data_IF_995466354444
#
_entry.id   IF_995466354444
#
_cell.length_a   1.000
_cell.length_b   1.000
_cell.length_c   1.000
_cell.angle_alpha   90.00
_cell.angle_beta   90.00
_cell.angle_gamma   90.00
#
_symmetry.space_group_name_H-M   'P 1'
#
loop_
_entity.id
_entity.type
_entity.pdbx_description
1 polymer ?
#
# COMPACT_ATOMS: atom_id res chain seq x y z
N UNK A 1 -20.87 -72.14 -15.61
CA UNK A 1 -19.32 -72.14 -15.28
C UNK A 1 -19.11 -71.28 -16.39
N UNK A 2 -19.67 -69.85 -17.12
CA UNK A 2 -19.02 -68.99 -17.97
C UNK A 2 -19.60 -67.34 -17.39
N UNK A 3 -20.73 -67.80 -16.43
CA UNK A 3 -21.37 -66.05 -16.01
C UNK A 3 -20.40 -65.62 -14.68
N UNK A 4 -19.63 -66.52 -13.98
CA UNK A 4 -19.06 -65.98 -12.63
C UNK A 4 -17.63 -65.34 -13.21
N UNK A 5 -16.88 -65.80 -14.37
CA UNK A 5 -15.72 -65.12 -15.33
C UNK A 5 -15.62 -63.94 -16.04
N UNK A 6 -17.45 -63.46 -16.16
CA UNK A 6 -17.51 -62.27 -16.78
C UNK A 6 -17.82 -61.05 -15.47
N UNK A 7 -18.10 -61.51 -14.55
CA UNK A 7 -18.00 -60.86 -13.08
C UNK A 7 -17.10 -60.14 -12.60
N UNK A 8 -16.04 -61.60 -12.34
CA UNK A 8 -15.03 -61.50 -11.76
C UNK A 8 -13.78 -60.60 -12.66
N UNK A 9 -14.23 -60.90 -13.89
CA UNK A 9 -13.08 -59.98 -15.18
C UNK A 9 -13.81 -58.15 -14.95
N UNK A 10 -14.73 -57.83 -14.86
CA UNK A 10 -15.72 -56.54 -14.20
C UNK A 10 -15.40 -55.47 -13.09
N UNK A 11 -15.01 -56.60 -11.97
CA UNK A 11 -14.38 -56.14 -11.15
C UNK A 11 -13.30 -55.65 -10.42
N UNK A 12 -12.48 -56.46 -11.55
CA UNK A 12 -11.10 -56.04 -11.40
C UNK A 12 -10.66 -55.27 -12.28
N UNK A 13 -11.28 -55.13 -13.67
CA UNK A 13 -11.04 -53.60 -14.43
C UNK A 13 -11.63 -52.32 -13.68
N UNK A 14 -12.98 -52.65 -13.45
CA UNK A 14 -13.32 -51.48 -12.25
C UNK A 14 -12.42 -51.14 -11.09
N UNK A 15 -12.07 -51.92 -10.41
CA UNK A 15 -10.99 -51.89 -9.13
C UNK A 15 -9.86 -51.18 -9.76
N UNK A 16 -9.22 -51.29 -10.68
CA UNK A 16 -7.79 -50.92 -11.47
C UNK A 16 -8.09 -49.48 -11.99
N UNK A 17 -9.11 -49.69 -12.81
CA UNK A 17 -9.43 -48.14 -12.70
C UNK A 17 -9.78 -47.32 -12.00
N UNK A 18 -10.62 -47.43 -11.55
CA UNK A 18 -10.54 -46.46 -9.69
C UNK A 18 -9.27 -46.51 -8.92
N UNK A 19 -8.69 -47.41 -8.79
CA UNK A 19 -7.45 -47.27 -8.32
C UNK A 19 -6.25 -46.00 -9.07
N UNK A 20 -5.98 -46.53 -10.42
CA UNK A 20 -5.52 -45.28 -11.18
C UNK A 20 -6.15 -43.89 -11.26
N UNK A 21 -7.11 -43.94 -11.50
CA UNK A 21 -8.00 -42.22 -10.83
C UNK A 21 -7.48 -41.74 -9.75
N UNK A 22 -7.44 -42.45 -8.67
CA UNK A 22 -7.68 -42.55 -7.48
C UNK A 22 -5.99 -42.13 -7.01
N UNK A 23 -5.25 -42.86 -7.99
CA UNK A 23 -3.66 -42.48 -7.79
C UNK A 23 -3.30 -41.35 -8.79
N UNK A 24 -3.93 -40.84 -9.78
CA UNK A 24 -3.26 -39.66 -9.82
C UNK A 24 -4.08 -38.36 -9.39
N UNK A 25 -5.01 -38.68 -8.94
CA UNK A 25 -5.73 -37.67 -7.59
C UNK A 25 -5.19 -36.96 -6.76
N UNK A 26 -4.49 -37.83 -6.72
CA UNK A 26 -3.49 -38.03 -5.53
C UNK A 26 -2.28 -37.65 -5.67
N UNK A 27 -1.65 -37.63 -6.81
CA UNK A 27 -0.79 -36.93 -7.48
C UNK A 27 -1.04 -35.55 -7.98
N UNK A 28 -2.10 -35.45 -8.45
CA UNK A 28 -2.76 -34.05 -8.69
C UNK A 28 -2.56 -33.57 -7.29
N UNK A 29 -3.42 -33.52 -6.41
CA UNK A 29 -3.14 -33.03 -5.48
C UNK A 29 -2.07 -32.77 -4.65
N UNK A 30 -0.96 -33.22 -4.93
CA UNK A 30 0.39 -33.20 -3.80
C UNK A 30 1.23 -32.38 -4.76
N UNK A 31 1.40 -31.89 -5.77
CA UNK A 31 1.81 -31.23 -6.80
C UNK A 31 1.15 -29.85 -6.79
N UNK A 32 -0.44 -29.91 -6.51
CA UNK A 32 -1.08 -28.88 -6.23
C UNK A 32 -0.71 -27.86 -4.83
N UNK A 33 -0.29 -29.12 -3.61
CA UNK A 33 0.63 -28.47 -2.24
C UNK A 33 1.76 -28.10 -2.13
N UNK A 34 2.64 -28.43 -3.37
CA UNK A 34 4.18 -28.02 -3.30
C UNK A 34 4.08 -26.69 -3.45
N UNK A 35 2.86 -26.43 -4.79
CA UNK A 35 2.92 -25.47 -5.72
C UNK A 35 2.30 -24.16 -4.89
N UNK A 36 1.16 -24.50 -3.93
CA UNK A 36 0.45 -23.48 -3.34
C UNK A 36 1.68 -23.11 -2.01
N UNK A 37 2.52 -23.93 -1.45
CA UNK A 37 3.30 -23.70 -0.60
C UNK A 37 4.54 -23.16 -0.84
N UNK A 38 5.44 -23.28 -2.52
CA UNK A 38 6.24 -22.32 -3.09
C UNK A 38 5.89 -21.00 -2.91
N UNK A 39 4.19 -20.55 -3.70
CA UNK A 39 4.01 -19.71 -3.90
C UNK A 39 3.27 -18.53 -2.35
N UNK A 40 3.32 -19.38 -1.33
CA UNK A 40 3.54 -18.91 -0.66
C UNK A 40 4.52 -17.90 0.36
N UNK A 41 5.75 -18.83 0.16
CA UNK A 41 7.13 -19.34 0.89
C UNK A 41 7.68 -17.73 0.19
N UNK A 42 7.45 -17.71 -1.78
CA UNK A 42 8.02 -16.82 -2.55
C UNK A 42 7.48 -15.93 -3.19
N UNK A 43 6.23 -15.35 -2.59
CA UNK A 43 5.27 -14.23 -3.12
C UNK A 43 4.38 -13.93 -1.73
N UNK A 44 3.50 -14.91 -1.47
CA UNK A 44 2.64 -14.36 -0.15
C UNK A 44 3.62 -13.43 1.01
N UNK A 45 4.67 -14.13 1.45
CA UNK A 45 5.03 -13.69 3.02
C UNK A 45 6.15 -12.78 2.34
N UNK A 46 6.73 -12.48 0.86
CA UNK A 46 7.33 -11.55 0.71
C UNK A 46 6.60 -10.20 0.68
N UNK A 47 5.37 -10.47 -0.31
CA UNK A 47 4.34 -9.29 -0.23
C UNK A 47 4.02 -8.83 1.06
N UNK A 48 3.20 -9.57 2.10
CA UNK A 48 3.14 -9.09 3.51
C UNK A 48 3.80 -8.40 3.95
N UNK A 49 5.50 -8.64 3.88
CA UNK A 49 6.29 -7.83 4.17
C UNK A 49 6.43 -6.59 3.86
N UNK A 50 6.44 -5.92 2.40
CA UNK A 50 6.18 -5.06 1.50
C UNK A 50 5.38 -4.28 1.73
N UNK A 51 3.79 -4.98 2.14
CA UNK A 51 2.99 -4.27 2.62
C UNK A 51 3.31 -3.27 4.07
N UNK A 52 3.48 -4.46 4.61
CA UNK A 52 4.21 -3.31 6.28
C UNK A 52 4.67 -2.28 6.02
N UNK A 53 5.89 -2.66 5.97
CA UNK A 53 6.69 -1.58 5.57
C UNK A 53 6.21 -0.06 4.42
N UNK A 54 4.98 -0.33 2.99
CA UNK A 54 4.62 0.72 2.59
C UNK A 54 3.67 0.80 4.12
N UNK A 55 2.67 0.20 4.49
CA UNK A 55 1.86 1.17 5.62
C UNK A 55 2.54 1.90 6.62
N UNK A 56 3.66 1.39 7.63
CA UNK A 56 4.34 1.74 8.19
C UNK A 56 4.69 3.38 7.62
N UNK A 57 4.92 3.17 6.19
CA UNK A 57 5.40 4.84 5.94
C UNK A 57 4.78 5.58 5.86
N UNK A 58 3.44 5.19 5.34
CA UNK A 58 2.31 6.24 5.53
C UNK A 58 1.44 6.09 7.19
N UNK A 59 1.67 5.67 7.81
CA UNK A 59 0.91 5.44 8.72
C UNK A 59 1.73 6.17 9.67
N UNK A 60 3.00 6.21 9.80
CA UNK A 60 4.36 7.05 10.70
C UNK A 60 4.26 8.73 10.42
N UNK A 61 3.93 9.05 8.96
CA UNK A 61 3.83 10.32 8.46
C UNK A 61 4.99 10.54 8.04
N UNK A 62 5.60 9.76 7.33
CA UNK A 62 7.05 9.73 6.28
C UNK A 62 6.78 9.88 5.38
N UNK A 63 5.78 9.54 4.00
CA UNK A 63 5.45 9.40 3.25
C UNK A 63 6.17 11.14 1.77
N UNK A 64 6.25 12.03 2.82
CA UNK A 64 6.83 13.46 2.26
C UNK A 64 8.10 13.26 2.67
N UNK A 65 9.09 14.11 1.87
CA UNK A 65 10.60 14.73 2.27
C UNK A 65 10.64 15.76 1.19
N UNK A 66 10.58 16.81 2.58
CA UNK A 66 11.21 18.36 1.84
C UNK A 66 12.13 19.02 1.70
N UNK A 67 12.40 19.16 0.46
CA UNK A 67 13.46 20.00 0.08
C UNK A 67 13.89 21.42 -0.91
N UNK A 68 13.91 22.64 -0.55
CA UNK A 68 14.09 23.93 -0.69
C UNK A 68 13.15 24.44 -1.72
N UNK A 69 12.08 24.41 -1.05
CA UNK A 69 10.80 24.67 -1.62
C UNK A 69 10.14 23.66 -2.24
N UNK A 70 10.36 22.49 -2.14
CA UNK A 70 9.49 21.34 -2.98
C UNK A 70 9.48 20.12 -2.17
N UNK A 71 8.20 19.72 -1.99
CA UNK A 71 7.96 18.45 -1.53
C UNK A 71 8.17 17.17 -2.36
N UNK A 72 8.51 15.83 -2.08
CA UNK A 72 8.62 15.18 -2.69
C UNK A 72 8.13 13.39 -1.90
N UNK A 73 7.25 13.02 -3.01
CA UNK A 73 6.39 11.85 -2.35
C UNK A 73 8.24 10.88 -1.97
N UNK A 74 7.95 10.04 -0.97
CA UNK A 74 8.50 8.86 -1.02
C UNK A 74 7.87 7.38 -0.99
N UNK A 75 7.05 7.17 -1.19
CA UNK A 75 5.79 6.49 -1.81
C UNK A 75 6.55 5.67 -3.01
N UNK A 76 7.07 4.77 -3.05
CA UNK A 76 7.23 3.93 -4.57
C UNK A 76 5.85 3.53 -5.48
N UNK A 77 5.10 4.38 -5.96
CA UNK A 77 3.90 3.51 -6.67
C UNK A 77 4.08 2.60 -7.39
N UNK A 78 5.39 1.84 -7.88
CA UNK A 78 5.22 0.20 -8.70
C UNK A 78 5.84 -0.54 -7.55
N UNK A 79 6.23 -0.24 -6.47
CA UNK A 79 7.11 -1.99 -5.60
C UNK A 79 6.26 -2.42 -5.92
N UNK A 80 4.60 -2.80 -5.49
CA UNK A 80 4.04 -3.42 -5.68
C UNK A 80 3.82 -4.79 -7.52
N UNK A 81 3.60 -3.65 -7.60
CA UNK A 81 3.62 -4.31 -9.91
C UNK A 81 4.79 -5.03 -9.63
N UNK A 82 5.47 -4.37 -9.63
CA UNK A 82 7.24 -4.86 -10.10
C UNK A 82 7.41 -6.39 -8.98
N UNK A 83 7.45 -5.87 -7.78
CA UNK A 83 7.23 -7.27 -7.09
C UNK A 83 6.61 -8.43 -7.27
N UNK A 84 5.12 -8.04 -7.87
CA UNK A 84 4.57 -9.41 -8.23
C UNK A 84 5.02 -9.70 -10.02
N UNK A 85 5.28 -9.20 -10.81
CA UNK A 85 5.58 -9.42 -12.17
C UNK A 85 6.99 -10.17 -12.06
N UNK A 86 7.78 -9.93 -11.35
CA UNK A 86 8.96 -10.23 -10.98
C UNK A 86 9.18 -12.10 -10.11
N UNK A 87 7.65 -11.65 -9.51
CA UNK A 87 7.20 -13.29 -9.19
C UNK A 87 7.34 -14.60 -9.82
N UNK A 88 6.79 -14.04 -11.16
CA UNK A 88 6.39 -14.77 -12.18
C UNK A 88 5.34 -15.83 -11.85
N UNK A 89 4.56 -15.20 -10.68
CA UNK A 89 3.11 -15.73 -10.97
C UNK A 89 2.32 -14.82 -11.43
N UNK A 90 2.40 -13.39 -11.53
CA UNK A 90 1.77 -12.46 -12.33
C UNK A 90 2.88 -12.28 -13.66
N UNK A 91 2.14 -11.61 -14.67
CA UNK A 91 2.41 -10.35 -15.89
C UNK A 91 1.51 -9.41 -15.83
N UNK A 92 1.96 -8.42 -16.58
CA UNK A 92 0.88 -7.30 -17.17
C UNK A 92 0.88 -7.42 -18.43
N UNK A 93 -0.23 -7.57 -18.41
CA UNK A 93 -0.81 -6.91 -19.91
C UNK A 93 -2.46 -6.02 -19.85
N UNK A 94 -1.76 -4.85 -20.89
CA UNK A 94 -2.62 -4.09 -21.39
C UNK A 94 -3.07 -3.44 -19.96
N UNK A 95 -1.91 -3.08 -19.25
CA UNK A 95 -2.32 -2.14 -18.06
C UNK A 95 -2.47 -3.41 -17.14
N UNK A 96 -2.71 -4.27 -17.48
CA UNK A 96 -3.49 -4.82 -16.04
C UNK A 96 -2.62 -5.94 -15.22
N UNK A 97 -3.08 -6.49 -14.16
CA UNK A 97 -1.89 -7.45 -13.34
C UNK A 97 -3.19 -8.73 -13.51
N UNK A 98 -2.27 -9.73 -14.47
CA UNK A 98 -2.75 -10.69 -14.38
C UNK A 98 -2.06 -11.95 -13.71
N UNK A 99 -3.38 -12.95 -13.44
CA UNK A 99 -2.55 -13.86 -13.01
C UNK A 99 -1.92 -15.20 -14.23
N UNK A 100 -1.15 -15.49 -14.02
CA UNK A 100 -0.17 -16.72 -14.82
C UNK A 100 -0.52 -18.02 -14.16
N UNK A 101 -0.12 -18.07 -12.90
CA UNK A 101 -0.65 -19.34 -12.26
C UNK A 101 -1.92 -20.19 -12.33
N UNK A 102 -2.92 -20.75 -13.28
CA UNK A 102 -4.34 -20.98 -13.33
C UNK A 102 -4.62 -21.69 -12.75
N UNK A 103 -3.71 -23.09 -12.25
CA UNK A 103 -4.55 -24.49 -12.02
C UNK A 103 -5.15 -24.64 -10.69
N UNK A 104 -4.99 -23.66 -9.87
CA UNK A 104 -5.52 -23.82 -8.25
C UNK A 104 -6.72 -22.71 -8.36
N UNK A 105 -7.70 -22.95 -8.16
CA UNK A 105 -8.94 -22.34 -8.47
C UNK A 105 -8.83 -21.47 -7.59
N UNK A 106 -8.65 -21.97 -5.98
CA UNK A 106 -8.45 -21.18 -4.99
C UNK A 106 -7.89 -19.64 -4.91
N UNK A 107 -6.52 -20.32 -5.29
CA UNK A 107 -5.59 -19.25 -5.52
C UNK A 107 -5.91 -17.78 -6.83
N UNK A 108 -6.23 -18.38 -7.73
CA UNK A 108 -7.18 -17.80 -8.71
C UNK A 108 -7.92 -16.75 -8.13
N UNK A 109 -8.49 -17.11 -7.56
CA UNK A 109 -10.17 -16.30 -6.78
C UNK A 109 -9.46 -15.48 -5.88
N UNK A 110 -8.65 -15.57 -5.40
CA UNK A 110 -8.05 -14.33 -4.14
C UNK A 110 -6.77 -13.52 -4.78
N UNK A 111 -5.66 -14.09 -5.92
CA UNK A 111 -5.17 -13.75 -6.47
C UNK A 111 -5.48 -12.52 -7.23
N UNK A 112 -6.64 -12.86 -8.06
CA UNK A 112 -7.36 -11.43 -8.76
C UNK A 112 -7.52 -10.50 -8.06
N UNK A 113 -8.55 -10.47 -7.06
CA UNK A 113 -9.27 -9.66 -5.94
C UNK A 113 -7.57 -8.92 -5.13
N UNK A 114 -6.23 -9.66 -5.01
CA UNK A 114 -4.91 -8.80 -4.50
C UNK A 114 -4.44 -8.16 -5.67
N UNK A 115 -4.53 -8.30 -6.71
CA UNK A 115 -4.23 -7.60 -7.96
C UNK A 115 -4.80 -6.63 -8.53
N UNK A 116 -6.00 -6.46 -8.21
CA UNK A 116 -7.57 -5.38 -8.30
C UNK A 116 -6.74 -4.16 -7.20
N UNK A 117 -6.74 -4.89 -5.51
CA UNK A 117 -6.02 -3.93 -4.78
C UNK A 117 -4.96 -3.28 -5.19
N UNK A 118 -4.48 -3.97 -5.48
CA UNK A 118 -2.85 -3.19 -5.62
C UNK A 118 -2.55 -2.64 -6.65
N UNK A 119 -3.20 -2.86 -8.18
CA UNK A 119 -3.75 -1.68 -9.16
C UNK A 119 -4.66 -0.39 -8.40
N UNK A 120 -5.35 -0.51 -7.31
CA UNK A 120 -5.75 0.60 -6.66
C UNK A 120 -5.09 1.92 -6.01
N UNK A 121 -4.22 0.62 -5.62
CA UNK A 121 -2.79 1.51 -4.60
C UNK A 121 -2.10 2.00 -5.57
N UNK A 122 -1.77 1.85 -6.68
CA UNK A 122 -0.62 2.27 -8.05
C UNK A 122 -1.93 3.33 -7.93
N UNK A 123 -3.32 3.94 -8.54
CA UNK A 123 -3.75 4.87 -8.42
C UNK A 123 -3.74 6.06 -7.31
N UNK A 124 -4.21 5.59 -6.20
CA UNK A 124 -4.00 6.27 -4.97
C UNK A 124 -2.39 7.08 -5.07
N UNK A 125 -1.13 6.14 -4.75
CA UNK A 125 -0.36 6.87 -4.84
C UNK A 125 0.30 7.55 -5.54
N UNK A 126 -0.05 7.59 -7.07
CA UNK A 126 0.24 8.23 -7.91
C UNK A 126 -0.72 9.38 -8.00
N UNK A 127 -1.72 9.65 -7.45
CA UNK A 127 -2.79 10.67 -7.26
C UNK A 127 -2.03 11.71 -5.60
N UNK A 128 -1.69 10.84 -4.75
CA UNK A 128 -0.89 11.28 -3.93
C UNK A 128 0.02 12.20 -4.22
N UNK A 129 1.41 11.47 -4.65
CA UNK A 129 2.54 11.83 -5.47
C UNK A 129 2.35 13.17 -6.47
N UNK A 130 1.13 13.03 -7.09
CA UNK A 130 1.04 14.85 -7.57
C UNK A 130 0.81 15.57 -7.11
N UNK A 131 -0.45 15.13 -6.06
CA UNK A 131 -0.49 16.24 -4.93
C UNK A 131 0.55 17.18 -4.36
N UNK A 132 1.47 16.35 -3.62
CA UNK A 132 2.73 16.65 -3.10
C UNK A 132 3.57 17.03 -3.11
N UNK A 133 3.57 16.83 -4.96
CA UNK A 133 4.95 16.86 -6.41
C UNK A 133 4.69 18.61 -6.37
N UNK A 134 3.02 18.64 -6.47
CA UNK A 134 2.36 19.88 -7.28
C UNK A 134 2.49 20.85 -6.36
N UNK A 135 2.27 20.86 -4.98
CA UNK A 135 2.83 21.88 -3.85
C UNK A 135 4.21 22.60 -4.19
N UNK A 136 3.68 24.23 -4.47
CA UNK A 136 4.55 25.50 -4.92
C UNK A 136 4.17 26.53 -3.32
N UNK A 137 5.31 27.27 -3.60
CA UNK A 137 4.77 28.56 -2.82
C UNK A 137 3.72 29.59 -3.14
N UNK A 138 3.37 29.17 -4.69
CA UNK A 138 2.07 30.15 -4.72
C UNK A 138 1.27 29.65 -4.33
N UNK A 139 1.06 28.48 -3.55
CA UNK A 139 0.17 28.34 -2.62
C UNK A 139 -0.15 28.21 -1.19
N UNK A 140 0.43 28.97 -1.24
CA UNK A 140 0.68 29.36 0.29
C UNK A 140 -0.44 30.43 0.41
N UNK A 141 -1.65 29.89 1.06
CA UNK A 141 -2.76 31.36 1.04
C UNK A 141 -2.41 32.61 2.10
N UNK A 142 -2.75 33.82 1.32
CA UNK A 142 -2.34 34.90 1.78
C UNK A 142 -1.88 35.28 3.26
N UNK A 143 -3.14 34.91 4.01
CA UNK A 143 -3.45 34.63 5.68
C UNK A 143 -2.87 33.67 6.35
N UNK A 144 -1.67 32.85 5.44
CA UNK A 144 -1.36 31.96 6.27
C UNK A 144 -0.06 32.38 6.93
N UNK A 145 0.96 32.93 6.43
CA UNK A 145 2.18 33.16 6.75
C UNK A 145 1.52 34.52 7.89
N UNK A 146 0.76 35.33 8.28
CA UNK A 146 0.21 36.05 9.35
C UNK A 146 -0.11 35.36 10.37
N UNK A 147 -0.84 34.62 10.36
CA UNK A 147 -1.01 33.52 11.03
C UNK A 147 -0.18 32.81 12.27
N UNK A 148 0.90 32.27 11.15
CA UNK A 148 2.19 31.52 11.86
C UNK A 148 3.31 32.08 12.03
N UNK A 149 3.28 33.58 11.95
CA UNK A 149 3.75 34.64 12.80
C UNK A 149 3.04 34.75 13.98
N UNK A 150 2.05 34.93 14.11
CA UNK A 150 1.61 34.87 15.50
C UNK A 150 1.95 33.94 16.04
N UNK A 151 1.54 32.54 15.86
CA UNK A 151 1.78 31.52 16.38
C UNK A 151 3.38 30.99 17.17
N UNK A 152 4.25 31.59 16.27
CA UNK A 152 5.93 31.62 16.65
C UNK A 152 6.00 32.54 17.77
N UNK A 153 5.78 33.58 17.95
CA UNK A 153 5.54 34.63 18.41
C UNK A 153 5.11 34.18 20.01
N UNK A 154 3.80 33.53 19.98
CA UNK A 154 3.30 33.38 20.77
C UNK A 154 3.93 31.78 21.74
N UNK A 155 4.99 30.94 20.92
CA UNK A 155 5.63 29.73 21.59
C UNK A 155 6.75 30.26 22.08
N UNK A 156 7.89 31.22 21.27
CA UNK A 156 9.32 31.67 21.07
C UNK A 156 9.31 32.93 21.57
N UNK A 157 8.59 33.97 22.07
CA UNK A 157 9.04 35.35 22.21
C UNK A 157 9.67 35.93 21.20
N UNK A 158 9.78 35.27 20.24
CA UNK A 158 10.52 36.13 19.02
C UNK A 158 10.17 35.49 17.62
N UNK A 159 10.30 36.64 16.96
CA UNK A 159 9.59 36.45 15.47
C UNK A 159 11.24 35.35 14.99
N UNK A 160 10.99 34.09 14.54
CA UNK A 160 12.09 33.43 14.15
C UNK A 160 12.14 33.46 12.52
N UNK A 161 10.65 34.28 11.95
CA UNK A 161 10.38 34.42 10.31
C UNK A 161 11.35 35.28 9.79
N UNK A 162 12.21 36.38 10.75
CA UNK A 162 12.84 37.74 10.11
C UNK A 162 14.41 37.19 9.76
N UNK A 163 14.60 35.93 9.43
CA UNK A 163 15.84 35.81 9.06
C UNK A 163 16.32 35.65 8.10
N UNK A 164 16.10 36.77 6.51
CA UNK A 164 16.42 37.20 5.65
C UNK A 164 16.05 36.04 4.50
N UNK A 165 16.63 36.07 3.52
CA UNK A 165 16.59 34.73 2.26
C UNK A 165 15.56 33.70 2.34
N UNK A 166 15.22 32.71 3.60
CA UNK A 166 15.00 31.93 3.98
C UNK A 166 13.21 32.00 4.50
N UNK A 167 13.11 32.79 4.57
CA UNK A 167 11.49 33.27 4.86
C UNK A 167 10.74 32.35 4.37
N UNK A 168 10.50 31.95 2.71
CA UNK A 168 9.59 31.64 2.20
C UNK A 168 9.93 30.34 2.19
N UNK A 169 10.89 29.66 2.24
CA UNK A 169 11.16 28.24 2.21
C UNK A 169 10.91 28.00 4.37
N UNK A 170 10.67 28.63 4.78
CA UNK A 170 10.05 28.42 6.48
C UNK A 170 8.71 28.34 6.02
N UNK A 171 8.38 29.12 5.65
CA UNK A 171 6.81 28.89 5.59
C UNK A 171 6.29 28.17 4.63
N UNK A 172 6.68 27.92 3.55
CA UNK A 172 6.75 26.52 2.92
C UNK A 172 6.67 24.91 3.25
N UNK A 173 7.48 25.28 4.30
CA UNK A 173 8.04 23.91 4.67
C UNK A 173 6.27 23.95 5.97
N UNK A 174 6.32 25.01 6.42
CA UNK A 174 5.44 24.65 7.53
C UNK A 174 4.05 24.53 6.90
N UNK A 175 3.64 24.63 5.78
CA UNK A 175 2.48 24.98 4.92
C UNK A 175 2.36 23.19 4.40
N UNK A 176 3.39 23.03 3.72
CA UNK A 176 3.53 21.36 3.09
C UNK A 176 3.38 20.48 4.23
N UNK A 177 4.22 20.72 5.11
CA UNK A 177 3.71 19.36 6.45
C UNK A 177 2.40 19.73 6.81
N UNK A 178 1.73 20.73 6.94
CA UNK A 178 0.48 20.75 7.41
C UNK A 178 -0.64 20.25 6.17
N UNK A 179 -0.65 20.35 5.04
CA UNK A 179 -1.18 20.10 3.77
C UNK A 179 -1.20 19.11 3.07
N UNK A 180 -0.17 18.25 4.02
CA UNK A 180 0.40 17.06 3.54
C UNK A 180 0.33 16.13 4.63
N UNK A 181 -0.52 16.36 5.86
CA UNK A 181 -0.73 15.83 6.88
C UNK A 181 0.41 14.83 7.80
N UNK A 182 1.72 15.36 7.17
CA UNK A 182 2.84 14.62 7.34
C UNK A 182 3.85 15.09 8.47
N UNK A 183 3.46 15.43 9.82
CA UNK A 183 4.32 15.66 10.72
C UNK A 183 5.30 15.38 10.96
N UNK A 184 6.14 14.06 10.39
CA UNK A 184 7.44 13.35 10.47
C UNK A 184 8.05 13.75 9.28
N UNK A 185 7.82 14.84 8.24
CA UNK A 185 8.61 14.72 6.91
C UNK A 185 9.68 15.63 7.16
N UNK A 186 9.57 16.80 7.77
CA UNK A 186 11.10 17.33 8.09
C UNK A 186 11.57 17.40 9.50
N UNK A 187 12.35 16.57 9.44
CA UNK A 187 13.96 16.09 10.53
C UNK A 187 14.80 16.41 10.83
N UNK A 188 15.60 16.99 9.70
CA UNK A 188 16.53 16.85 9.49
C UNK A 188 17.40 18.39 8.87
N UNK A 189 16.43 19.45 9.49
CA UNK A 189 16.12 20.60 9.04
C UNK A 189 16.70 21.65 10.16
N UNK A 190 16.45 23.00 10.39
CA UNK A 190 16.20 24.01 11.15
C UNK A 190 15.54 23.50 12.32
N UNK A 191 16.18 23.31 13.90
CA UNK A 191 15.75 23.48 15.03
C UNK A 191 14.12 24.29 15.41
N UNK A 192 14.19 25.70 15.00
CA UNK A 192 13.10 25.75 15.03
C UNK A 192 11.66 25.38 14.44
N UNK A 193 11.87 25.03 13.26
CA UNK A 193 10.97 24.67 12.33
C UNK A 193 11.01 23.23 13.13
N UNK A 194 11.19 22.40 13.12
CA UNK A 194 11.36 21.15 14.14
C UNK A 194 10.18 21.16 14.71
N UNK A 195 10.79 22.08 15.74
CA UNK A 195 10.20 22.16 17.01
C UNK A 195 8.44 22.47 16.89
N UNK A 196 8.49 23.97 15.88
CA UNK A 196 6.53 24.04 15.66
C UNK A 196 6.56 23.00 15.16
N UNK A 197 6.63 22.05 14.65
CA UNK A 197 5.71 20.87 13.76
C UNK A 197 6.00 20.03 14.85
N UNK A 198 6.81 20.30 15.29
CA UNK A 198 6.63 19.15 16.71
C UNK A 198 5.43 18.99 17.88
N UNK A 199 5.80 20.57 18.04
CA UNK A 199 4.85 20.92 19.30
C UNK A 199 3.37 21.61 18.95
N UNK A 200 3.22 22.41 17.76
CA UNK A 200 2.14 22.72 17.41
C UNK A 200 1.36 22.48 15.96
N UNK A 201 1.99 21.13 15.74
CA UNK A 201 1.18 20.55 14.38
C UNK A 201 -0.37 20.85 14.54
N UNK A 202 -1.08 20.88 15.49
CA UNK A 202 -2.79 20.83 15.45
C UNK A 202 -3.40 22.69 15.22
N UNK A 203 -2.19 23.20 15.39
CA UNK A 203 -2.27 24.33 15.29
C UNK A 203 -2.33 24.81 14.06
N UNK A 204 -1.05 24.32 13.47
CA UNK A 204 -0.79 25.00 12.32
C UNK A 204 -1.80 24.34 10.77
N UNK A 205 -2.49 22.39 11.47
CA UNK A 205 -3.65 22.29 10.60
C UNK A 205 -5.32 23.14 10.94
N UNK A 206 -5.17 23.91 11.83
CA UNK A 206 -6.11 24.66 12.30
C UNK A 206 -6.37 25.73 11.32
N UNK A 207 -4.88 26.43 11.30
CA UNK A 207 -4.77 27.53 10.26
C UNK A 207 -4.61 27.28 8.53
N UNK A 208 -4.70 25.78 8.13
CA UNK A 208 -5.13 25.33 6.87
C UNK A 208 -6.66 25.35 6.79
N UNK A 209 -6.83 24.82 7.96
CA UNK A 209 -8.54 24.33 8.02
C UNK A 209 -9.01 25.75 7.58
N UNK A 210 -8.86 27.01 8.10
CA UNK A 210 -9.67 28.39 7.83
C UNK A 210 -9.37 28.64 6.39
N UNK A 211 -8.41 28.04 5.63
CA UNK A 211 -8.49 28.74 4.38
C UNK A 211 -9.32 27.29 3.15
N UNK A 212 -10.18 27.69 2.38
CA UNK A 212 -11.11 27.13 1.55
C UNK A 212 -9.76 25.83 0.98
N UNK A 213 -9.31 26.47 -0.30
CA UNK A 213 -8.77 25.86 -0.91
C UNK A 213 -7.48 24.82 -0.23
N UNK A 214 -6.88 25.35 1.11
CA UNK A 214 -5.70 25.10 1.57
C UNK A 214 -6.66 23.62 2.32
N UNK A 215 -7.85 23.43 2.49
CA UNK A 215 -8.58 22.69 3.04
C UNK A 215 -8.90 21.71 2.54
N UNK A 216 -9.22 22.00 1.13
CA UNK A 216 -9.71 20.80 0.44
C UNK A 216 -8.76 19.97 0.00
N UNK A 217 -7.38 20.79 0.32
CA UNK A 217 -6.03 19.85 -0.40
C UNK A 217 -5.91 19.19 0.87
N UNK A 218 -5.91 19.79 1.97
CA UNK A 218 -5.82 18.54 3.02
C UNK A 218 -6.71 17.52 2.79
N UNK A 219 -8.10 17.49 3.04
CA UNK A 219 -9.33 16.69 2.73
C UNK A 219 -8.74 15.83 1.77
N UNK A 220 -8.49 16.01 0.53
CA UNK A 220 -7.87 15.14 -0.67
C UNK A 220 -6.61 14.24 -0.03
N UNK A 221 -5.48 14.92 0.41
CA UNK A 221 -4.51 14.05 1.08
C UNK A 221 -5.19 12.97 2.34
N UNK A 222 -5.30 13.82 3.02
CA UNK A 222 -6.26 12.86 4.49
C UNK A 222 -7.14 11.38 3.67
N UNK A 223 -8.24 11.47 2.62
CA UNK A 223 -9.06 10.69 2.11
C UNK A 223 -7.98 9.65 1.36
N UNK A 224 -7.16 10.20 0.71
CA UNK A 224 -5.97 9.23 -0.26
C UNK A 224 -5.23 8.20 0.58
N UNK A 225 -4.85 8.91 2.27
CA UNK A 225 -3.72 8.05 3.49
C UNK A 225 -4.68 7.12 3.57
N UNK A 226 -6.19 7.23 3.64
CA UNK A 226 -6.88 6.48 4.35
C UNK A 226 -7.54 5.52 3.39
N UNK A 227 -7.65 6.10 2.31
CA UNK A 227 -7.80 4.37 0.88
C UNK A 227 -6.67 3.35 0.97
N UNK A 228 -5.27 4.11 1.28
CA UNK A 228 -4.39 3.39 0.87
C UNK A 228 -4.06 2.55 2.03
N UNK A 229 -4.42 2.53 3.14
CA UNK A 229 -4.22 2.11 4.53
C UNK A 229 -5.15 1.19 4.18
N UNK A 230 -6.50 1.35 3.74
CA UNK A 230 -7.91 0.32 3.46
C UNK A 230 -6.99 -0.58 2.45
N UNK A 231 -7.00 -0.06 1.10
CA UNK A 231 -6.20 -1.19 0.29
C UNK A 231 -5.37 -2.18 1.08
N UNK A 232 -4.34 -1.86 1.34
CA UNK A 232 -3.26 -2.65 2.53
C UNK A 232 -3.92 -3.62 3.64
N UNK A 233 -5.02 -2.89 3.90
CA UNK A 233 -5.97 -4.19 4.70
C UNK A 233 -6.39 -5.10 4.44
N UNK A 234 -7.23 -4.76 2.71
CA UNK A 234 -7.81 -5.68 2.22
C UNK A 234 -6.89 -7.25 1.55
N UNK A 235 -5.83 -6.63 1.12
CA UNK A 235 -4.80 -6.91 0.68
C UNK A 235 -4.15 -8.44 1.46
N UNK A 236 -3.74 -7.90 2.81
CA UNK A 236 -3.39 -8.75 3.55
C UNK A 236 -4.41 -9.43 4.59
N UNK A 237 -6.22 -9.15 4.48
CA UNK A 237 -7.04 -10.24 4.13
C UNK A 237 -7.45 -10.99 3.50
N UNK A 238 -7.06 -10.75 2.01
CA UNK A 238 -7.60 -12.00 1.25
C UNK A 238 -6.05 -12.40 1.31
N UNK A 239 -5.07 -12.63 1.60
CA UNK A 239 -3.55 -13.05 1.77
C UNK A 239 -4.19 -14.15 3.02
N UNK A 240 -4.43 -13.84 4.13
CA UNK A 240 -4.92 -14.37 5.20
C UNK A 240 -6.06 -15.49 4.78
N UNK A 241 -6.95 -15.17 3.83
CA UNK A 241 -8.27 -15.60 3.82
C UNK A 241 -7.57 -17.05 2.61
N UNK A 242 -6.73 -16.66 2.03
CA UNK A 242 -6.00 -17.50 0.69
C UNK A 242 -5.16 -18.73 1.76
N UNK A 243 -4.49 -18.43 2.55
CA UNK A 243 -3.97 -18.94 3.10
C UNK A 243 -4.90 -20.35 4.44
N UNK A 244 -5.60 -19.72 4.77
CA UNK A 244 -6.69 -20.62 5.62
C UNK A 244 -7.83 -21.43 4.96
N UNK A 245 -7.68 -20.92 3.38
CA UNK A 245 -8.54 -22.11 2.69
C UNK A 245 -7.40 -23.20 2.25
N UNK A 246 -6.18 -22.62 1.51
CA UNK A 246 -5.05 -23.89 1.56
C UNK A 246 -4.83 -24.85 3.04
N UNK A 247 -4.91 -24.21 3.77
CA UNK A 247 -5.13 -25.47 5.17
C UNK A 247 -6.15 -26.06 5.08
N UNK A 248 -7.37 -25.24 4.99
CA UNK A 248 -8.34 -26.46 4.95
C UNK A 248 -8.28 -27.06 4.09
N UNK A 249 -8.05 -27.12 3.03
CA UNK A 249 -8.53 -28.04 1.79
C UNK A 249 -6.91 -28.94 2.14
N UNK A 250 -5.67 -28.62 2.44
CA UNK A 250 -4.48 -29.98 2.89
C UNK A 250 -5.17 -30.75 3.82
N UNK A 251 -6.24 -30.68 4.59
CA UNK A 251 -6.54 -31.29 5.84
C UNK A 251 -7.65 -32.61 5.39
N UNK A 252 -7.99 -32.35 4.11
CA UNK A 252 -9.02 -33.40 3.70
C UNK A 252 -8.30 -34.70 2.12
#
# INVERSE_FOLDING_TARGET
MQIEFTVSFIFSVFSFFGGMLFQDSRIKKSNIREKAKEIDEKVLEPLIILLKKSKDCTESDNYTVLEKNRAISVLDEKCFVDFLINSGVFKLEDEDIRVVYKKDKIFNRHAIKIAQYLKDYLVEVNSLKEIIENLRAEDIPSNFEQKVRKLIKDEFGNDCLDTGDRREEFVFVLFAVSVCNSKNSYKNGRVCIIDIIGRRFQDLQNIVKDDQNAYELLLKVVGIQKNISFIHSNVLKEIESLQEDWQNKLII
#
